data_IF_862067487038
#
_entry.id   IF_862067487038
#
_cell.length_a   1.000
_cell.length_b   1.000
_cell.length_c   1.000
_cell.angle_alpha   90.00
_cell.angle_beta   90.00
_cell.angle_gamma   90.00
#
_symmetry.space_group_name_H-M   'P 1'
#
loop_
_entity.id
_entity.type
_entity.pdbx_description
1 polymer ?
#
# COMPACT_ATOMS: atom_id res chain seq x y z
N UNK A 1 30.30 6.02 12.03
CA UNK A 1 31.07 6.13 10.53
C UNK A 1 31.18 7.38 10.12
N UNK A 2 32.35 7.84 9.75
CA UNK A 2 32.63 9.15 8.79
C UNK A 2 32.70 8.46 7.40
N UNK A 3 31.71 9.47 6.04
CA UNK A 3 32.08 8.87 5.04
C UNK A 3 32.62 10.19 4.11
N UNK A 4 33.29 9.61 3.67
CA UNK A 4 34.23 11.08 2.41
C UNK A 4 33.55 10.24 0.76
N UNK A 5 33.00 11.15 0.44
CA UNK A 5 33.07 11.24 -1.26
C UNK A 5 34.02 12.46 -1.91
N UNK A 6 34.74 11.30 -2.93
CA UNK A 6 35.27 12.63 -3.53
C UNK A 6 35.10 12.02 -5.17
N UNK A 7 34.25 12.92 -5.72
CA UNK A 7 34.66 12.43 -7.49
C UNK A 7 34.97 13.49 -7.77
N UNK A 8 36.30 13.18 -8.85
CA UNK A 8 37.14 14.06 -9.39
C UNK A 8 36.52 13.74 -11.12
N UNK A 9 36.98 14.23 -11.90
CA UNK A 9 36.91 14.24 -13.54
C UNK A 9 38.12 15.26 -14.18
N UNK A 10 38.68 15.22 -15.40
CA UNK A 10 39.53 15.79 -16.03
C UNK A 10 38.40 17.34 -15.79
N UNK A 11 39.74 18.42 -15.12
CA UNK A 11 39.28 20.12 -15.43
C UNK A 11 39.30 19.83 -17.41
N UNK A 12 38.60 20.05 -17.85
CA UNK A 12 37.77 20.27 -19.44
C UNK A 12 38.17 21.83 -19.88
N UNK A 13 39.15 21.87 -20.91
CA UNK A 13 39.41 23.43 -21.68
C UNK A 13 38.80 23.55 -22.98
N UNK A 14 38.07 22.45 -23.60
CA UNK A 14 37.46 23.00 -24.86
C UNK A 14 37.04 24.25 -24.67
N UNK A 15 36.88 24.97 -25.87
CA UNK A 15 36.18 26.50 -25.76
C UNK A 15 34.96 26.72 -25.17
N UNK A 16 34.00 25.50 -25.36
CA UNK A 16 32.88 25.97 -24.49
C UNK A 16 32.79 25.54 -23.25
N UNK A 17 33.80 25.04 -22.36
CA UNK A 17 33.72 24.73 -21.43
C UNK A 17 34.36 26.15 -20.73
N UNK A 18 36.05 26.53 -21.34
CA UNK A 18 36.49 27.62 -21.25
C UNK A 18 35.54 28.65 -21.33
N UNK A 19 34.19 29.12 -22.35
CA UNK A 19 33.28 29.87 -22.23
C UNK A 19 32.59 29.75 -21.53
N UNK A 20 31.61 28.76 -21.02
CA UNK A 20 30.93 28.97 -19.70
C UNK A 20 31.89 29.38 -18.29
N UNK A 21 33.08 28.80 -18.25
CA UNK A 21 33.64 29.27 -16.47
C UNK A 21 33.68 30.36 -16.70
N UNK A 22 33.86 31.40 -17.68
CA UNK A 22 34.17 33.00 -18.28
C UNK A 22 33.23 33.22 -18.09
N UNK A 23 31.84 33.01 -18.65
CA UNK A 23 30.32 33.62 -18.50
C UNK A 23 29.95 33.31 -17.23
N UNK A 24 30.26 32.62 -16.21
CA UNK A 24 29.58 32.40 -14.83
C UNK A 24 30.70 32.60 -13.83
N UNK A 25 31.64 32.76 -14.01
CA UNK A 25 32.50 33.19 -12.93
C UNK A 25 32.80 31.69 -12.05
N UNK A 26 32.90 30.81 -13.17
CA UNK A 26 33.09 29.38 -12.47
C UNK A 26 34.83 28.86 -12.59
N UNK A 27 35.11 28.74 -11.88
CA UNK A 27 37.04 27.78 -12.16
C UNK A 27 36.79 26.80 -12.13
N UNK A 28 36.40 25.47 -11.65
CA UNK A 28 36.59 24.30 -12.31
C UNK A 28 34.92 23.45 -11.28
N UNK A 29 34.44 22.86 -12.40
CA UNK A 29 33.27 21.98 -11.68
C UNK A 29 33.89 20.81 -11.48
N UNK A 30 35.00 20.25 -11.51
CA UNK A 30 35.51 19.12 -11.71
C UNK A 30 35.53 17.88 -10.57
N UNK A 31 35.52 18.78 -9.64
CA UNK A 31 35.86 17.81 -8.08
C UNK A 31 34.23 18.30 -7.67
N UNK A 32 33.64 17.04 -6.63
CA UNK A 32 33.12 17.46 -5.77
C UNK A 32 32.96 16.47 -4.50
N UNK A 33 33.17 17.04 -3.28
CA UNK A 33 33.68 16.53 -1.93
C UNK A 33 32.46 16.55 -1.20
N UNK A 34 32.33 15.75 -0.33
CA UNK A 34 31.01 15.43 0.97
C UNK A 34 31.82 14.53 1.47
N UNK A 35 32.00 15.16 2.84
CA UNK A 35 32.39 14.65 4.19
C UNK A 35 31.15 14.66 4.95
N UNK A 36 30.79 13.42 5.90
CA UNK A 36 29.71 13.18 6.31
C UNK A 36 29.62 12.12 7.57
N UNK A 37 29.50 13.05 8.78
CA UNK A 37 29.38 11.77 10.10
C UNK A 37 27.99 10.65 10.11
N UNK A 38 28.01 9.82 10.18
CA UNK A 38 26.78 8.73 9.85
C UNK A 38 26.88 7.82 10.79
N UNK A 39 26.26 7.97 12.61
CA UNK A 39 26.38 7.45 13.40
C UNK A 39 25.20 6.22 13.62
N UNK A 40 25.15 5.09 12.59
CA UNK A 40 23.89 4.46 12.37
C UNK A 40 24.70 3.32 12.24
N UNK A 41 25.83 2.54 13.18
CA UNK A 41 26.39 1.23 13.63
C UNK A 41 25.43 0.45 13.90
N UNK A 42 24.80 1.23 14.67
CA UNK A 42 24.20 -0.02 15.68
C UNK A 42 22.91 -0.50 15.04
N UNK A 43 23.11 -1.73 15.42
CA UNK A 43 22.33 -2.67 14.85
C UNK A 43 20.23 -2.65 14.65
N UNK A 44 20.20 -1.18 15.37
CA UNK A 44 18.78 -0.88 16.46
C UNK A 44 17.95 -0.77 15.46
N UNK A 45 17.79 0.01 14.78
CA UNK A 45 17.32 0.26 13.33
C UNK A 45 17.30 -0.12 12.25
N UNK A 46 15.74 0.18 11.12
CA UNK A 46 15.51 -0.71 10.23
C UNK A 46 15.23 0.35 9.11
N UNK A 47 14.55 1.41 9.25
CA UNK A 47 14.50 2.29 8.10
C UNK A 47 15.62 3.91 8.02
N UNK A 48 16.40 4.01 7.45
CA UNK A 48 17.28 5.20 7.22
C UNK A 48 16.69 6.38 6.20
N UNK A 49 16.34 7.51 6.44
CA UNK A 49 16.62 8.33 5.13
C UNK A 49 17.49 9.60 5.14
N UNK A 50 17.77 9.49 3.74
CA UNK A 50 19.11 10.49 3.34
C UNK A 50 18.25 11.46 2.46
N UNK A 51 17.80 12.92 2.81
CA UNK A 51 17.17 13.79 1.82
C UNK A 51 17.85 15.11 1.47
N UNK A 52 17.56 15.59 0.50
CA UNK A 52 18.11 16.96 -0.02
C UNK A 52 18.06 16.56 -1.52
N UNK A 53 18.11 18.00 -2.20
CA UNK A 53 18.11 18.11 -3.37
C UNK A 53 18.95 17.35 -4.50
N UNK A 54 18.07 17.47 -5.50
CA UNK A 54 19.45 16.46 -6.68
C UNK A 54 20.71 17.38 -6.98
N UNK A 55 21.40 16.49 -7.03
CA UNK A 55 22.74 16.92 -7.01
C UNK A 55 23.44 16.88 -6.12
N UNK A 56 22.70 16.37 -4.69
CA UNK A 56 23.54 16.55 -2.91
C UNK A 56 24.06 15.56 -2.89
N UNK A 57 24.70 14.40 -3.95
CA UNK A 57 25.25 13.57 -3.82
C UNK A 57 24.64 12.41 -2.82
N UNK A 58 23.50 12.43 -2.74
CA UNK A 58 22.35 10.92 -2.03
C UNK A 58 22.99 9.97 -2.39
N UNK A 59 22.78 9.88 -3.74
CA UNK A 59 23.13 8.35 -4.62
C UNK A 59 24.54 7.85 -3.94
N UNK A 60 25.83 9.03 -4.36
CA UNK A 60 26.88 8.30 -4.07
C UNK A 60 26.91 8.18 -2.07
N UNK A 61 26.33 8.42 -1.43
CA UNK A 61 26.41 8.23 0.20
C UNK A 61 25.55 6.95 0.10
N UNK A 62 24.72 6.84 -0.19
CA UNK A 62 23.95 5.55 -0.33
C UNK A 62 25.16 4.39 -0.97
N UNK A 63 25.68 4.09 -1.98
CA UNK A 63 26.87 3.74 -2.53
C UNK A 63 27.72 3.02 -1.38
N UNK A 64 28.22 4.69 -0.50
CA UNK A 64 29.42 4.25 0.22
C UNK A 64 28.73 4.06 1.42
N UNK A 65 27.67 3.23 1.92
CA UNK A 65 27.28 3.24 2.93
C UNK A 65 27.55 1.94 3.00
N UNK A 66 27.35 1.00 2.28
CA UNK A 66 26.82 -0.68 2.10
C UNK A 66 27.87 -1.11 0.62
N UNK A 67 28.29 -0.38 -0.44
CA UNK A 67 28.40 -0.60 -1.58
C UNK A 67 27.64 -0.51 -2.71
N UNK A 68 27.81 -0.73 -3.82
CA UNK A 68 27.13 -0.21 -5.18
C UNK A 68 26.06 -1.45 -5.48
N UNK A 69 26.75 -2.66 -4.44
CA UNK A 69 25.08 -3.77 -4.96
C UNK A 69 24.20 -4.04 -3.73
N UNK A 70 24.72 -2.83 -2.64
CA UNK A 70 23.20 -2.78 -1.88
C UNK A 70 21.77 -1.84 -2.63
N UNK A 71 22.39 -0.89 -3.74
CA UNK A 71 21.38 -0.04 -4.11
C UNK A 71 20.20 -1.17 -4.77
N UNK A 72 18.91 -1.23 -4.28
CA UNK A 72 18.20 -2.35 -4.82
C UNK A 72 18.15 -1.46 -6.49
N UNK A 73 17.87 -2.27 -6.98
CA UNK A 73 18.12 -2.56 -8.84
C UNK A 73 17.63 -4.45 -9.38
N UNK A 74 16.20 -4.44 -8.78
CA UNK A 74 16.19 -6.12 -8.72
C UNK A 74 16.01 -6.20 -10.36
N UNK A 75 16.55 -7.21 -11.35
CA UNK A 75 16.12 -7.86 -12.30
C UNK A 75 14.59 -8.57 -12.28
N UNK A 76 14.08 -7.98 -13.33
CA UNK A 76 12.38 -8.74 -13.51
C UNK A 76 12.68 -9.82 -15.06
N UNK A 77 11.89 -10.99 -15.06
CA UNK A 77 11.74 -11.57 -15.89
C UNK A 77 10.68 -11.00 -17.48
N UNK A 78 11.12 -11.11 -18.21
CA UNK A 78 10.27 -10.51 -19.38
C UNK A 78 8.85 -10.90 -19.62
N UNK A 79 8.96 -12.21 -19.50
CA UNK A 79 7.81 -13.20 -19.32
C UNK A 79 6.52 -13.84 -18.92
N UNK A 80 7.64 -13.47 -17.39
CA UNK A 80 6.35 -13.88 -15.88
C UNK A 80 6.06 -12.33 -15.68
N UNK A 81 4.43 -12.84 -14.79
CA UNK A 81 3.47 -11.50 -14.19
C UNK A 81 4.82 -11.50 -13.32
N UNK A 82 4.20 -10.15 -12.68
CA UNK A 82 4.84 -9.58 -11.17
C UNK A 82 4.62 -10.94 -10.23
N UNK A 83 3.41 -11.59 -9.96
CA UNK A 83 2.88 -12.24 -9.40
C UNK A 83 3.67 -13.56 -9.01
N UNK A 84 4.32 -13.83 -10.32
CA UNK A 84 5.19 -14.96 -9.80
C UNK A 84 7.08 -14.50 -9.98
N UNK A 85 7.09 -13.15 -10.43
CA UNK A 85 7.93 -13.17 -10.64
C UNK A 85 8.59 -12.62 -9.26
N UNK A 86 8.17 -12.12 -8.39
CA UNK A 86 8.43 -12.06 -6.39
C UNK A 86 8.15 -12.98 -6.17
N UNK A 87 9.35 -13.14 -5.42
CA UNK A 87 9.83 -14.67 -4.58
C UNK A 87 9.05 -15.99 -5.34
N UNK A 88 9.77 -16.16 -6.69
CA UNK A 88 9.10 -17.38 -6.76
C UNK A 88 9.10 -18.80 -6.00
N UNK A 89 9.25 -19.18 -5.25
CA UNK A 89 9.67 -20.39 -4.14
C UNK A 89 8.66 -19.89 -2.94
N UNK A 90 8.35 -18.49 -2.86
CA UNK A 90 7.88 -17.99 -1.69
C UNK A 90 6.37 -17.85 -1.19
N UNK A 91 5.79 -17.64 -0.39
CA UNK A 91 4.12 -17.65 -0.32
C UNK A 91 3.51 -16.98 -0.90
N UNK A 92 2.64 -17.44 -1.60
CA UNK A 92 1.56 -16.36 -2.47
C UNK A 92 0.82 -15.28 -1.55
N UNK A 93 0.16 -15.58 -0.25
CA UNK A 93 0.15 -14.22 0.50
C UNK A 93 0.79 -13.32 0.98
N UNK A 94 2.08 -13.76 1.02
CA UNK A 94 2.99 -12.79 1.70
C UNK A 94 3.53 -11.92 -0.08
N UNK A 95 3.76 -12.21 -1.29
CA UNK A 95 3.38 -11.42 -2.30
C UNK A 95 2.63 -10.61 -3.01
N UNK A 96 1.30 -10.89 -2.33
CA UNK A 96 0.05 -10.47 -2.92
C UNK A 96 -0.98 -9.51 -1.61
N UNK A 97 0.52 -9.94 -0.30
CA UNK A 97 -0.01 -8.77 0.64
C UNK A 97 1.06 -7.88 0.66
N UNK A 98 2.65 -7.89 0.25
CA UNK A 98 3.26 -7.10 -0.47
C UNK A 98 2.76 -6.07 -1.80
N UNK A 99 2.38 -6.47 -2.81
CA UNK A 99 1.59 -5.93 -3.67
C UNK A 99 0.63 -4.84 -3.29
N UNK A 100 -0.60 -5.68 -2.31
CA UNK A 100 -1.37 -4.57 -1.70
C UNK A 100 -0.66 -3.59 -0.70
N UNK A 101 -0.11 -4.02 -0.17
CA UNK A 101 0.58 -3.09 1.31
C UNK A 101 1.59 -1.89 0.37
N UNK A 102 2.13 -1.47 -0.26
CA UNK A 102 2.72 -0.91 -1.44
C UNK A 102 2.03 0.05 -2.35
N UNK A 103 0.52 -0.29 -2.27
CA UNK A 103 -0.38 0.66 -2.95
C UNK A 103 -0.83 0.36 -4.85
N UNK A 104 -0.23 -0.75 -4.74
CA UNK A 104 0.20 -1.26 -6.22
C UNK A 104 -1.70 -2.26 -5.89
N UNK A 105 -2.66 -1.97 -5.66
CA UNK A 105 -3.95 -2.68 -5.59
C UNK A 105 -4.38 -2.77 -6.96
N UNK A 106 -4.25 -2.63 -8.15
CA UNK A 106 -4.85 -3.20 -9.01
C UNK A 106 -4.56 -4.63 -9.54
N UNK A 107 -5.34 -5.70 -9.17
CA UNK A 107 -4.82 -6.88 -9.65
C UNK A 107 -4.78 -7.28 -11.00
N UNK A 108 -5.16 -6.78 -12.35
CA UNK A 108 -4.99 -6.84 -13.30
C UNK A 108 -3.79 -6.48 -13.65
N UNK A 109 -2.52 -5.71 -12.57
CA UNK A 109 -1.07 -4.95 -12.62
C UNK A 109 -0.77 -6.50 -12.42
N UNK A 110 -0.98 -6.87 -11.49
CA UNK A 110 0.08 -8.17 -10.94
C UNK A 110 -0.03 -9.39 -11.59
N UNK A 111 -1.10 -9.34 -12.86
CA UNK A 111 -1.10 -10.12 -14.23
C UNK A 111 -0.22 -9.97 -15.56
N UNK A 112 0.70 -9.25 -15.41
CA UNK A 112 1.36 -7.97 -16.19
C UNK A 112 3.11 -8.00 -15.71
N UNK A 113 4.09 -8.61 -17.12
CA UNK A 113 5.25 -8.30 -16.71
C UNK A 113 5.40 -7.14 -16.74
N UNK A 114 6.63 -6.99 -15.57
CA UNK A 114 7.34 -5.82 -15.21
C UNK A 114 7.37 -4.58 -16.55
N UNK A 115 8.02 -5.01 -17.43
CA UNK A 115 8.24 -3.85 -18.30
C UNK A 115 7.22 -3.38 -19.33
N UNK A 116 5.80 -3.63 -19.18
CA UNK A 116 4.76 -3.29 -19.39
C UNK A 116 3.97 -2.27 -18.56
N UNK A 117 4.41 -2.18 -17.23
CA UNK A 117 3.76 -0.87 -15.87
C UNK A 117 4.42 0.59 -16.80
N UNK A 118 3.50 1.22 -16.30
CA UNK A 118 4.17 2.29 -15.96
C UNK A 118 5.18 2.65 -15.00
N UNK A 119 5.76 3.73 -14.98
CA UNK A 119 6.87 4.58 -13.79
C UNK A 119 6.51 4.18 -12.83
N UNK A 120 5.36 4.33 -12.24
CA UNK A 120 4.96 4.71 -10.64
C UNK A 120 4.19 2.89 -10.31
N UNK A 121 3.81 2.31 -11.36
CA UNK A 121 3.91 0.78 -10.94
C UNK A 121 5.16 -0.12 -10.73
N UNK A 122 5.92 0.88 -11.82
CA UNK A 122 7.29 -0.01 -11.83
C UNK A 122 7.98 -0.21 -10.39
N UNK A 123 7.61 1.03 -10.28
CA UNK A 123 8.72 1.62 -8.59
C UNK A 123 7.81 0.68 -7.64
N UNK A 124 6.45 0.45 -7.40
CA UNK A 124 5.81 0.10 -6.41
C UNK A 124 6.10 -1.68 -6.63
N UNK A 125 6.21 -1.97 -7.85
CA UNK A 125 6.51 -3.84 -7.73
C UNK A 125 7.62 -4.27 -7.16
N UNK A 126 8.68 -2.85 -7.42
CA UNK A 126 10.29 -2.92 -7.08
C UNK A 126 10.15 -2.99 -5.44
N UNK A 127 9.26 -1.99 -5.08
CA UNK A 127 9.19 -2.27 -3.37
C UNK A 127 8.08 -2.98 -2.69
N UNK A 128 7.54 -3.87 -3.59
CA UNK A 128 6.82 -4.78 -3.51
C UNK A 128 7.85 -6.03 -3.12
N UNK A 129 8.87 -6.43 -4.34
CA UNK A 129 9.77 -7.46 -4.21
C UNK A 129 10.80 -6.91 -3.46
N UNK A 130 11.14 -5.95 -2.68
CA UNK A 130 11.82 -5.56 -1.63
C UNK A 130 11.55 -6.06 -0.05
N UNK A 131 10.14 -5.53 0.61
CA UNK A 131 9.23 -6.08 0.97
C UNK A 131 9.53 -7.77 1.51
N UNK A 132 9.32 -8.27 0.75
CA UNK A 132 9.30 -10.04 0.06
C UNK A 132 10.85 -10.26 0.58
N UNK A 133 11.79 -9.93 -0.21
CA UNK A 133 12.74 -10.30 -0.45
C UNK A 133 13.73 -10.17 0.88
N UNK A 134 13.59 -9.25 1.80
CA UNK A 134 14.00 -8.12 3.21
C UNK A 134 15.94 -9.10 2.58
N UNK A 135 16.29 -8.44 1.67
CA UNK A 135 18.15 -8.17 2.06
C UNK A 135 18.94 -7.68 3.56
N UNK A 136 19.27 -7.84 4.13
CA UNK A 136 20.05 -7.46 4.97
C UNK A 136 19.85 -6.06 5.38
N UNK A 137 20.98 -5.74 3.86
CA UNK A 137 21.03 -4.15 4.32
C UNK A 137 21.09 -3.35 2.56
N UNK A 138 20.20 -2.29 2.16
CA UNK A 138 19.30 -2.12 1.15
C UNK A 138 19.59 -0.43 1.08
N UNK A 139 19.23 0.19 -0.42
CA UNK A 139 19.35 1.38 -0.16
C UNK A 139 18.87 1.40 -1.68
N UNK A 140 17.50 1.91 -1.42
CA UNK A 140 16.14 2.23 -2.28
C UNK A 140 16.56 3.84 -3.00
N UNK A 141 16.78 4.18 -4.09
CA UNK A 141 17.51 5.36 -4.26
C UNK A 141 15.88 5.61 -5.41
N UNK A 142 16.17 7.17 -5.47
CA UNK A 142 15.03 8.03 -5.95
C UNK A 142 13.11 7.85 -4.88
N UNK A 143 13.56 7.13 -4.02
CA UNK A 143 12.24 6.69 -3.00
C UNK A 143 11.09 8.06 -3.30
N UNK A 144 9.95 7.71 -3.99
CA UNK A 144 8.81 8.63 -4.37
C UNK A 144 8.77 9.42 -5.27
N UNK A 145 10.05 9.26 -6.27
CA UNK A 145 9.75 10.38 -7.24
C UNK A 145 9.15 10.31 -8.34
N UNK A 146 8.72 9.14 -8.67
CA UNK A 146 7.77 9.22 -9.78
C UNK A 146 6.41 8.72 -9.47
N UNK A 147 5.90 9.11 -8.52
CA UNK A 147 4.57 9.23 -8.04
C UNK A 147 3.92 10.74 -7.59
N UNK A 148 2.74 10.39 -7.57
CA UNK A 148 1.82 12.28 -7.31
C UNK A 148 2.12 12.06 -5.47
N UNK A 149 2.24 13.20 -5.26
CA UNK A 149 2.30 13.51 -3.47
C UNK A 149 1.79 12.84 -2.71
N UNK A 150 0.82 13.09 -3.00
CA UNK A 150 -0.47 11.85 -2.31
C UNK A 150 -0.64 10.32 -2.09
N UNK A 151 0.24 9.86 -3.71
CA UNK A 151 0.18 8.70 -3.47
C UNK A 151 1.67 8.34 -2.84
N UNK A 152 2.38 9.41 -2.87
CA UNK A 152 3.89 9.27 -2.08
C UNK A 152 3.80 9.40 -0.39
N UNK A 153 2.98 9.66 0.38
CA UNK A 153 3.13 9.78 1.19
C UNK A 153 1.98 8.74 2.13
N UNK A 154 0.73 8.33 1.45
CA UNK A 154 0.07 6.98 1.59
C UNK A 154 0.96 6.03 1.46
N UNK A 155 2.01 5.72 0.17
CA UNK A 155 2.63 4.74 -0.34
C UNK A 155 3.75 4.24 0.62
N UNK A 156 4.68 5.85 1.41
CA UNK A 156 5.82 5.92 2.26
C UNK A 156 5.06 5.28 3.41
N UNK A 157 3.95 5.29 3.90
CA UNK A 157 3.58 4.77 5.48
C UNK A 157 3.52 3.48 5.32
N UNK A 158 2.74 3.11 3.77
CA UNK A 158 2.54 1.70 3.86
C UNK A 158 3.67 0.88 3.65
N UNK A 159 4.25 1.27 3.08
CA UNK A 159 6.07 0.74 2.97
C UNK A 159 6.75 0.41 4.20
N UNK A 160 6.82 1.70 4.84
CA UNK A 160 7.22 1.73 6.50
C UNK A 160 6.78 0.69 7.21
N UNK A 161 5.26 0.31 7.23
CA UNK A 161 4.41 -0.48 8.17
C UNK A 161 5.19 -1.84 7.45
N UNK A 162 4.92 -2.09 6.51
CA UNK A 162 5.24 -3.59 5.60
C UNK A 162 7.05 -3.84 5.78
N UNK A 163 7.62 -2.82 5.84
CA UNK A 163 9.17 -2.98 5.84
C UNK A 163 9.32 -3.49 7.25
N UNK A 164 9.17 -2.73 8.29
CA UNK A 164 9.41 -2.99 9.96
C UNK A 164 9.13 -4.42 9.84
N UNK A 165 7.69 -4.84 9.79
CA UNK A 165 7.10 -6.13 10.14
C UNK A 165 7.60 -7.27 8.97
N UNK A 166 8.03 -7.15 8.01
CA UNK A 166 8.93 -8.19 7.27
C UNK A 166 10.14 -8.38 7.63
N UNK A 167 10.90 -7.17 7.73
CA UNK A 167 12.33 -7.29 8.85
C UNK A 167 12.34 -7.09 10.36
N UNK A 168 11.16 -7.42 10.63
CA UNK A 168 11.08 -8.24 12.15
C UNK A 168 12.02 -9.42 12.63
N UNK A 169 12.67 -8.64 13.60
CA UNK A 169 13.61 -10.38 13.84
C UNK A 169 14.70 -10.37 13.10
N UNK A 170 15.19 -9.83 11.86
CA UNK A 170 15.97 -10.03 10.97
C UNK A 170 17.27 -9.38 11.13
N UNK A 171 17.16 -8.15 11.49
CA UNK A 171 17.90 -7.37 11.75
C UNK A 171 18.11 -6.85 10.36
N UNK A 172 17.20 -6.57 9.45
CA UNK A 172 17.18 -5.88 8.22
C UNK A 172 17.13 -4.34 8.39
N UNK A 173 17.90 -3.94 7.42
CA UNK A 173 17.98 -2.09 7.52
C UNK A 173 18.30 -1.78 5.86
N UNK A 174 16.95 -0.79 5.72
CA UNK A 174 16.63 0.05 4.31
C UNK A 174 17.05 1.90 4.89
N UNK A 175 17.60 1.73 3.81
CA UNK A 175 17.92 3.63 3.78
C UNK A 175 17.15 3.98 2.15
N UNK A 176 16.33 4.90 2.66
CA UNK A 176 15.70 5.59 1.28
C UNK A 176 16.28 7.11 0.70
N UNK A 177 16.33 7.21 -0.52
CA UNK A 177 17.19 8.26 -0.62
C UNK A 177 15.91 9.10 -1.63
N UNK A 178 15.90 10.40 -0.93
CA UNK A 178 14.78 11.29 -1.57
C UNK A 178 14.85 12.43 -1.46
N UNK A 179 14.50 12.92 -2.70
CA UNK A 179 13.95 14.41 -2.71
C UNK A 179 12.87 15.62 -2.10
N UNK A 180 12.43 14.34 -1.45
CA UNK A 180 11.04 14.81 -1.07
C UNK A 180 10.95 14.69 0.68
N UNK A 181 10.68 15.92 1.31
CA UNK A 181 10.98 15.84 2.76
C UNK A 181 9.40 15.40 3.37
N UNK A 182 8.17 16.05 2.48
CA UNK A 182 6.62 15.43 3.40
C UNK A 182 6.35 14.01 3.25
N UNK A 183 7.04 13.37 2.74
CA UNK A 183 7.48 11.91 3.48
C UNK A 183 8.19 11.62 4.52
N UNK A 184 8.58 11.59 5.61
CA UNK A 184 9.55 12.09 6.78
C UNK A 184 8.78 11.55 7.54
N UNK A 185 7.16 12.71 7.80
CA UNK A 185 6.27 12.05 8.82
C UNK A 185 5.64 10.85 8.31
N UNK A 186 4.99 10.33 7.40
CA UNK A 186 4.71 9.46 6.88
C UNK A 186 5.25 8.16 7.27
N UNK A 187 6.87 7.70 6.51
CA UNK A 187 7.79 7.18 6.91
C UNK A 187 8.15 6.73 8.29
N UNK A 188 8.33 8.13 9.35
CA UNK A 188 9.13 7.96 10.33
C UNK A 188 10.28 7.04 10.48
N UNK A 189 11.02 7.91 9.90
CA UNK A 189 12.62 6.64 10.00
C UNK A 189 13.03 6.96 11.30
N UNK A 190 13.83 5.71 11.59
CA UNK A 190 14.64 5.82 12.06
C UNK A 190 16.14 6.95 12.58
N UNK A 191 16.32 7.07 11.70
CA UNK A 191 17.53 8.07 11.30
C UNK A 191 17.09 8.98 10.14
N UNK A 192 17.30 10.52 9.40
CA UNK A 192 17.53 11.62 9.17
C UNK A 192 18.93 11.97 8.55
N UNK A 193 19.46 11.69 7.65
CA UNK A 193 20.53 12.95 6.73
C UNK A 193 19.80 13.94 5.84
N UNK A 194 19.55 15.10 5.80
CA UNK A 194 19.87 16.01 5.38
C UNK A 194 20.99 16.70 4.75
N UNK A 195 21.06 16.21 3.16
CA UNK A 195 22.38 16.52 2.61
C UNK A 195 22.45 18.22 2.58
N UNK A 196 21.42 19.20 2.29
CA UNK A 196 21.07 20.31 1.85
C UNK A 196 21.67 21.20 3.43
N UNK A 197 20.98 20.78 4.22
CA UNK A 197 21.45 21.55 5.69
C UNK A 197 22.90 20.63 6.19
N UNK A 198 23.55 19.80 5.82
CA UNK A 198 24.06 18.97 6.44
C UNK A 198 24.10 18.60 7.59
N UNK A 199 22.36 18.06 7.76
CA UNK A 199 22.04 17.93 9.48
C UNK A 199 21.77 16.47 9.46
N UNK A 200 22.03 15.91 11.05
CA UNK A 200 21.63 14.26 11.31
C UNK A 200 20.88 14.77 12.47
N UNK A 201 19.95 13.96 12.02
CA UNK A 201 18.70 13.40 13.51
C UNK A 201 18.39 11.84 13.26
N UNK A 202 18.68 11.23 14.63
CA UNK A 202 18.09 10.01 14.59
C UNK A 202 17.05 9.94 16.01
N UNK A 203 16.51 8.71 15.87
CA UNK A 203 14.97 8.66 16.52
C UNK A 203 14.78 8.27 18.04
N UNK A 204 16.16 8.58 18.55
CA UNK A 204 16.11 8.55 20.38
C UNK A 204 15.79 9.71 20.67
N UNK A 205 16.31 10.95 19.50
CA UNK A 205 15.94 12.41 19.51
C UNK A 205 14.53 12.80 18.69
N UNK A 206 13.82 11.72 17.47
CA UNK A 206 13.27 12.40 16.63
C UNK A 206 12.16 11.76 16.34
N UNK A 207 11.89 10.12 16.36
CA UNK A 207 10.99 9.03 16.53
C UNK A 207 9.99 9.75 17.20
N UNK A 208 10.04 10.45 18.09
CA UNK A 208 9.30 10.88 19.31
C UNK A 208 8.43 12.42 19.40
N UNK A 209 9.31 12.72 18.26
CA UNK A 209 9.12 14.57 17.79
C UNK A 209 7.91 14.10 16.47
N UNK A 210 8.37 13.52 15.62
CA UNK A 210 7.89 13.30 14.58
C UNK A 210 6.05 12.19 14.36
N UNK A 211 5.26 12.58 15.08
CA UNK A 211 4.22 12.21 14.86
C UNK A 211 3.58 12.36 13.41
N UNK A 212 2.79 10.88 13.02
CA UNK A 212 2.22 10.98 11.98
C UNK A 212 0.95 11.54 11.76
N UNK A 213 0.98 12.27 10.14
CA UNK A 213 -0.30 12.94 10.06
C UNK A 213 -1.40 11.92 10.17
N UNK A 214 -2.66 12.57 10.98
CA UNK A 214 -4.03 12.07 11.05
C UNK A 214 -4.64 12.03 9.98
N UNK A 215 -4.94 10.63 9.82
CA UNK A 215 -5.74 10.92 8.30
C UNK A 215 -7.41 10.91 9.30
N UNK A 216 -7.97 12.13 8.86
CA UNK A 216 -9.96 12.06 9.16
C UNK A 216 -10.66 11.73 8.35
N UNK A 217 -11.17 10.91 8.61
CA UNK A 217 -12.06 10.06 7.65
C UNK A 217 -13.32 10.51 8.12
N UNK A 218 -14.02 11.12 7.23
CA UNK A 218 -15.97 11.31 7.09
C UNK A 218 -16.40 9.94 6.59
N UNK A 219 -17.67 9.73 7.43
CA UNK A 219 -18.05 8.41 6.74
C UNK A 219 -19.74 9.18 7.05
N UNK A 220 -20.19 8.81 5.48
CA UNK A 220 -21.64 9.48 5.76
C UNK A 220 -21.85 7.89 4.59
N UNK A 221 -23.48 8.05 5.16
CA UNK A 221 -25.26 7.13 4.60
C UNK A 221 -25.27 7.67 3.19
N UNK A 222 -24.93 7.09 2.04
CA UNK A 222 -25.82 7.35 0.35
C UNK A 222 -26.41 6.26 0.17
N UNK A 223 -27.07 6.26 -1.21
CA UNK A 223 -27.77 5.76 -2.44
C UNK A 223 -26.22 4.82 -3.55
N UNK A 224 -26.84 4.32 -4.24
CA UNK A 224 -25.77 3.79 -5.51
C UNK A 224 -25.18 4.86 -5.82
N UNK A 225 -25.46 6.25 -6.02
CA UNK A 225 -25.11 6.83 -6.80
C UNK A 225 -23.65 7.32 -7.03
N UNK A 226 -22.79 6.97 -6.36
CA UNK A 226 -21.09 7.22 -6.19
C UNK A 226 -20.65 5.98 -6.36
N UNK A 227 -21.38 4.53 -6.77
CA UNK A 227 -20.93 3.38 -7.08
C UNK A 227 -19.97 3.39 -8.38
N UNK A 228 -20.13 4.43 -9.58
CA UNK A 228 -19.33 4.11 -10.66
C UNK A 228 -17.99 4.25 -10.45
N UNK A 229 -17.98 5.12 -9.77
CA UNK A 229 -16.53 5.63 -9.32
C UNK A 229 -15.69 4.29 -8.44
N UNK A 230 -16.11 3.41 -7.83
CA UNK A 230 -15.72 2.32 -7.23
C UNK A 230 -15.62 1.14 -7.84
N UNK A 231 -17.00 0.74 -8.99
CA UNK A 231 -17.10 -0.17 -9.82
C UNK A 231 -15.65 -0.72 -10.62
N UNK A 232 -14.87 -0.10 -11.08
CA UNK A 232 -13.60 -0.50 -11.73
C UNK A 232 -12.71 -0.86 -10.68
N UNK A 233 -12.38 -0.81 -9.61
CA UNK A 233 -11.87 -1.02 -8.69
C UNK A 233 -12.50 -2.71 -8.02
N UNK A 234 -13.87 -2.77 -8.11
CA UNK A 234 -14.47 -3.91 -7.54
C UNK A 234 -13.71 -5.19 -8.59
N UNK A 235 -13.20 -5.35 -9.53
CA UNK A 235 -13.06 -6.20 -10.05
C UNK A 235 -13.79 -7.39 -10.55
N UNK A 236 -14.91 -7.34 -10.06
CA UNK A 236 -15.90 -8.08 -9.91
C UNK A 236 -17.13 -7.72 -10.79
N UNK A 237 -17.68 -7.61 -11.57
CA UNK A 237 -19.22 -7.38 -12.42
C UNK A 237 -20.41 -7.99 -11.60
N UNK A 238 -20.83 -7.70 -10.52
CA UNK A 238 -22.04 -8.28 -10.02
C UNK A 238 -23.10 -7.14 -9.78
N UNK A 239 -24.49 -7.69 -10.21
CA UNK A 239 -25.40 -6.91 -9.94
C UNK A 239 -25.35 -6.16 -8.48
N UNK A 240 -26.33 -5.02 -8.01
CA UNK A 240 -25.80 -4.08 -7.13
C UNK A 240 -26.36 -4.75 -6.26
N UNK A 241 -26.24 -5.06 -4.47
CA UNK A 241 -26.72 -5.77 -3.58
C UNK A 241 -28.48 -5.70 -3.45
N UNK A 242 -29.78 -6.20 -3.46
CA UNK A 242 -30.86 -5.31 -3.50
C UNK A 242 -31.20 -5.05 -1.64
N UNK A 243 -32.23 -3.78 -1.96
CA UNK A 243 -32.14 -3.18 -0.41
C UNK A 243 -30.99 -3.33 -0.06
N UNK A 244 -29.47 -2.37 -0.97
CA UNK A 244 -28.48 -2.19 0.44
C UNK A 244 -28.70 -0.79 1.06
N UNK A 245 -27.87 -0.16 2.21
CA UNK A 245 -27.40 0.66 2.43
C UNK A 245 -26.36 1.23 2.28
N UNK A 246 -26.23 1.83 1.02
CA UNK A 246 -24.48 2.25 1.18
C UNK A 246 -23.79 3.39 1.45
N UNK A 247 -22.78 3.45 2.06
CA UNK A 247 -21.80 4.17 2.57
C UNK A 247 -20.82 4.40 2.10
N UNK A 248 -20.27 5.77 2.05
CA UNK A 248 -18.97 6.35 1.71
C UNK A 248 -17.69 6.92 2.58
N UNK A 249 -16.54 6.63 2.23
CA UNK A 249 -15.52 7.31 3.66
C UNK A 249 -14.78 8.53 2.38
N UNK A 250 -14.76 9.34 3.23
CA UNK A 250 -13.81 10.56 2.70
C UNK A 250 -13.03 11.21 3.38
N UNK A 251 -11.85 11.16 2.66
CA UNK A 251 -10.43 12.14 3.44
C UNK A 251 -10.27 13.65 2.47
N UNK A 252 -10.42 14.95 3.01
CA UNK A 252 -10.45 15.84 2.55
C UNK A 252 -11.67 15.97 1.63
N UNK A 253 -12.61 15.42 1.79
CA UNK A 253 -13.51 15.81 0.70
C UNK A 253 -14.02 14.71 -0.74
N UNK A 254 -11.96 14.43 -0.35
CA UNK A 254 -12.37 12.92 -1.55
C UNK A 254 -13.12 11.85 -1.42
N UNK A 255 -13.75 11.04 -2.61
CA UNK A 255 -14.29 9.71 -2.09
C UNK A 255 -13.06 8.60 -1.68
N UNK A 256 -12.55 7.53 -1.15
CA UNK A 256 -11.81 7.02 -0.80
C UNK A 256 -12.29 5.62 -0.75
N UNK A 257 -13.40 5.04 0.36
CA UNK A 257 -13.87 3.87 0.22
C UNK A 257 -15.43 3.90 0.60
N UNK A 258 -16.11 2.68 -0.21
CA UNK A 258 -17.23 1.94 -0.33
C UNK A 258 -17.70 0.56 -0.27
N UNK A 259 -18.21 0.99 0.40
CA UNK A 259 -19.05 -0.16 1.69
C UNK A 259 -20.92 -0.43 1.14
N UNK A 260 -21.46 -1.52 0.68
CA UNK A 260 -22.80 -1.43 0.94
C UNK A 260 -23.26 -2.80 1.81
N UNK A 261 -24.35 -2.72 3.21
CA UNK A 261 -24.68 -3.07 3.98
C UNK A 261 -26.47 -3.70 3.44
N UNK A 262 -26.34 -4.58 3.40
CA UNK A 262 -27.78 -5.38 3.37
C UNK A 262 -28.06 -6.44 4.38
N UNK A 263 -29.55 -7.14 4.22
CA UNK A 263 -29.59 -8.06 5.58
C UNK A 263 -29.70 -9.02 5.08
N UNK A 264 -29.60 -10.56 5.96
CA UNK A 264 -30.43 -11.96 5.66
C UNK A 264 -31.66 -11.55 5.90
N UNK A 265 -32.42 -12.65 5.69
CA UNK A 265 -33.98 -13.18 5.47
C UNK A 265 -34.30 -12.90 7.17
N UNK A 266 -34.99 -12.01 7.69
CA UNK A 266 -35.10 -12.68 9.35
C UNK A 266 -34.85 -11.07 10.07
N UNK A 267 -33.71 -10.23 9.32
CA UNK A 267 -33.29 -9.19 10.16
C UNK A 267 -32.24 -9.85 11.08
N UNK A 268 -32.09 -10.75 11.22
CA UNK A 268 -31.28 -11.42 12.48
C UNK A 268 -29.88 -11.02 11.98
N UNK A 269 -28.88 -11.05 10.75
CA UNK A 269 -27.73 -10.77 10.49
C UNK A 269 -27.70 -9.55 9.34
N UNK A 270 -26.50 -8.33 9.39
CA UNK A 270 -26.09 -7.76 8.28
C UNK A 270 -25.57 -8.81 7.26
N UNK A 271 -25.05 -8.22 6.44
CA UNK A 271 -24.55 -8.81 5.61
C UNK A 271 -23.84 -7.48 4.66
N UNK A 272 -22.68 -7.34 5.01
CA UNK A 272 -21.63 -6.14 3.69
C UNK A 272 -20.99 -7.45 2.73
N UNK A 273 -21.06 -5.92 1.52
CA UNK A 273 -20.31 -6.19 0.32
C UNK A 273 -18.86 -6.25 0.30
N UNK A 274 -18.60 -6.33 -0.91
CA UNK A 274 -17.30 -6.48 -0.96
C UNK A 274 -16.63 -4.56 -0.53
N UNK A 275 -16.02 -4.70 0.22
CA UNK A 275 -15.56 -3.36 0.41
C UNK A 275 -14.38 -2.90 -0.44
N UNK A 276 -14.18 -1.70 -1.21
CA UNK A 276 -13.84 -1.20 -2.20
C UNK A 276 -13.14 0.18 -1.37
N UNK A 277 -11.99 0.29 -1.69
CA UNK A 277 -10.85 1.26 -1.22
C UNK A 277 -10.16 1.61 -2.71
N UNK A 278 -9.82 2.86 -2.83
CA UNK A 278 -9.58 3.28 -3.62
C UNK A 278 -7.91 3.18 -3.74
N UNK A 279 -6.90 2.70 -4.95
CA UNK A 279 -5.47 2.25 -4.75
C UNK A 279 -4.75 2.62 -4.51
N UNK A 280 -5.09 4.66 -4.03
CA UNK A 280 -4.21 5.43 -3.74
C UNK A 280 -4.17 5.69 -2.51
N UNK A 281 -5.15 4.94 -1.81
CA UNK A 281 -5.49 5.04 -0.39
C UNK A 281 -4.93 3.47 0.61
N UNK A 282 -4.95 2.41 -0.52
CA UNK A 282 -4.53 1.14 -0.04
C UNK A 282 -3.17 1.23 1.20
N UNK A 283 -3.39 -0.18 1.89
CA UNK A 283 -2.37 0.34 3.04
C UNK A 283 -2.00 1.34 4.01
N UNK A 284 -2.59 2.26 3.90
CA UNK A 284 -3.36 3.41 4.84
C UNK A 284 -3.94 2.91 6.04
N UNK A 285 -4.82 2.20 6.14
CA UNK A 285 -5.76 1.20 7.38
C UNK A 285 -7.08 2.07 7.58
N UNK A 286 -7.10 2.79 6.09
CA UNK A 286 -8.56 3.12 6.23
C UNK A 286 -9.66 2.15 5.78
N UNK A 287 -9.47 1.49 4.95
CA UNK A 287 -10.53 0.15 5.00
C UNK A 287 -11.07 -0.57 6.12
N UNK A 288 -9.89 -1.24 6.78
CA UNK A 288 -10.63 -1.92 8.09
C UNK A 288 -11.06 -0.54 9.28
N UNK A 289 -10.97 0.48 9.22
CA UNK A 289 -11.13 1.36 10.48
C UNK A 289 -12.71 1.31 9.29
N UNK A 290 -13.16 1.95 8.88
CA UNK A 290 -14.17 2.18 7.61
C UNK A 290 -15.22 0.95 7.76
N UNK A 291 -15.13 0.01 7.49
CA UNK A 291 -15.60 -1.43 7.99
C UNK A 291 -16.08 -1.89 9.19
N UNK A 292 -14.72 -1.07 10.27
CA UNK A 292 -15.58 -1.35 11.45
C UNK A 292 -16.35 -1.10 12.11
N UNK A 293 -16.34 0.82 11.70
CA UNK A 293 -16.95 1.96 12.06
C UNK A 293 -18.87 1.16 11.53
N UNK A 294 -18.91 1.24 9.98
CA UNK A 294 -19.90 0.67 9.46
C UNK A 294 -20.92 -0.86 10.43
N UNK A 295 -20.00 -1.72 10.43
CA UNK A 295 -20.37 -2.86 11.17
C UNK A 295 -20.74 -2.68 13.13
N UNK A 296 -19.63 -1.82 13.58
CA UNK A 296 -20.28 -1.16 14.90
C UNK A 296 -21.44 -0.40 15.23
N UNK A 297 -21.41 0.60 14.09
CA UNK A 297 -23.22 0.82 13.95
C UNK A 297 -23.88 0.37 13.77
N UNK A 298 -24.23 -1.08 12.57
CA UNK A 298 -25.06 -2.22 12.81
C UNK A 298 -25.25 -2.60 13.87
N UNK A 299 -24.49 -3.56 14.69
CA UNK A 299 -24.50 -3.81 15.71
C UNK A 299 -25.07 -3.23 16.78
N UNK A 300 -25.10 -1.64 16.64
CA UNK A 300 -25.70 -0.99 18.05
C UNK A 300 -27.32 -0.63 17.06
N UNK A 301 -27.42 -1.07 16.07
CA UNK A 301 -28.84 -0.48 15.68
C UNK A 301 -28.87 0.56 15.23
N UNK A 302 -27.69 1.38 15.17
CA UNK A 302 -27.99 2.85 14.17
C UNK A 302 -27.55 1.95 12.77
N UNK A 303 -28.59 1.64 12.19
CA UNK A 303 -29.28 1.27 10.97
C UNK A 303 -30.43 1.17 10.72
N UNK A 304 -30.72 1.56 9.01
CA UNK A 304 -32.37 1.99 8.81
C UNK A 304 -33.16 1.14 9.66
N UNK A 305 -33.12 -0.08 10.32
CA UNK A 305 -33.99 -0.35 10.60
C UNK A 305 -34.11 -0.44 11.95
N UNK A 306 -33.43 0.33 12.44
CA UNK A 306 -33.16 0.07 14.27
C UNK A 306 -32.91 -0.68 15.04
N UNK A 307 -32.50 -1.66 14.86
CA UNK A 307 -32.11 -3.22 14.69
C UNK A 307 -30.95 -3.56 15.05
N UNK A 308 -30.81 -3.79 16.38
CA UNK A 308 -29.09 -4.57 16.50
C UNK A 308 -28.60 -5.98 15.69
N UNK A 309 -27.99 -5.66 14.66
CA UNK A 309 -27.17 -6.61 14.26
C UNK A 309 -25.79 -7.11 13.64
N UNK A 310 -25.54 -8.61 13.94
CA UNK A 310 -24.08 -8.72 13.95
C UNK A 310 -23.95 -8.77 12.35
N UNK A 311 -22.69 -8.66 11.97
CA UNK A 311 -22.38 -8.15 10.41
C UNK A 311 -21.78 -9.54 10.23
N UNK A 312 -21.89 -9.74 8.72
CA UNK A 312 -21.36 -11.05 7.87
C UNK A 312 -20.64 -10.20 7.03
N UNK A 313 -19.07 -10.84 6.77
CA UNK A 313 -18.34 -9.55 5.62
C UNK A 313 -17.47 -11.05 4.96
N UNK A 314 -17.58 -11.29 3.66
CA UNK A 314 -16.65 -12.55 3.27
C UNK A 314 -15.45 -11.47 2.30
N UNK A 315 -14.37 -12.18 2.37
CA UNK A 315 -13.26 -12.02 1.41
C UNK A 315 -12.70 -13.17 0.85
N UNK A 316 -11.93 -12.61 -0.35
CA UNK A 316 -10.63 -13.80 -0.78
C UNK A 316 -9.56 -13.01 -0.96
N UNK A 317 -9.65 -11.75 -0.23
CA UNK A 317 -7.87 -10.96 -0.52
C UNK A 317 -7.33 -12.04 0.94
N UNK A 318 -5.80 -12.33 0.79
CA UNK A 318 -5.63 -12.85 1.59
C UNK A 318 -5.12 -11.50 2.87
N UNK A 319 -4.74 -10.21 2.47
CA UNK A 319 -4.09 -9.20 3.09
C UNK A 319 -4.77 -8.60 4.58
N UNK A 320 -6.84 -8.36 3.38
CA UNK A 320 -7.69 -8.74 4.58
C UNK A 320 -7.99 -9.55 5.38
N UNK A 321 -8.34 -10.60 4.76
CA UNK A 321 -8.10 -11.66 5.76
C UNK A 321 -7.45 -12.05 7.24
N UNK A 322 -6.53 -11.92 6.70
CA UNK A 322 -5.22 -11.74 7.64
C UNK A 322 -5.57 -10.84 8.46
N UNK A 323 -5.95 -9.47 7.85
CA UNK A 323 -6.08 -8.47 9.36
C UNK A 323 -7.63 -8.43 9.88
N UNK A 324 -8.30 -8.96 9.57
CA UNK A 324 -10.19 -9.51 10.32
C UNK A 324 -9.61 -10.82 11.41
N UNK A 325 -8.71 -11.67 11.10
CA UNK A 325 -8.07 -12.46 11.84
C UNK A 325 -7.58 -11.89 13.21
N UNK A 326 -6.58 -10.96 13.19
CA UNK A 326 -5.93 -10.10 14.14
C UNK A 326 -6.58 -8.89 14.88
N UNK A 327 -8.18 -8.84 14.44
CA UNK A 327 -8.84 -7.79 14.99
C UNK A 327 -9.46 -8.42 15.68
N UNK A 328 -9.74 -8.34 16.89
CA UNK A 328 -10.20 -8.99 18.09
C UNK A 328 -11.82 -9.05 18.20
N UNK A 329 -12.67 -7.73 17.24
CA UNK A 329 -13.91 -7.33 17.01
C UNK A 329 -14.02 -8.55 16.32
N UNK A 330 -13.93 -9.18 14.95
CA UNK A 330 -14.24 -10.62 14.28
C UNK A 330 -13.67 -11.38 14.81
N UNK A 331 -14.70 -12.79 14.45
CA UNK A 331 -14.70 -14.08 14.15
C UNK A 331 -14.62 -14.32 12.90
N UNK A 332 -13.76 -15.56 12.72
CA UNK A 332 -13.33 -16.35 11.72
C UNK A 332 -15.00 -17.25 11.48
N UNK A 333 -16.15 -17.29 10.35
CA UNK A 333 -17.26 -18.15 10.61
C UNK A 333 -17.12 -18.98 10.04
N UNK A 334 -16.52 -19.31 8.68
CA UNK A 334 -16.05 -19.86 7.38
C UNK A 334 -14.98 -19.99 6.80
N UNK A 335 -14.49 -20.80 5.71
CA UNK A 335 -13.25 -21.02 5.02
C UNK A 335 -13.14 -22.00 4.08
N UNK A 336 -14.09 -21.84 2.45
CA UNK A 336 -13.45 -22.23 1.73
C UNK A 336 -12.25 -22.60 1.24
N UNK A 337 -11.83 -23.42 0.95
CA UNK A 337 -10.41 -23.60 0.37
C UNK A 337 -10.69 -23.83 -1.52
N UNK A 338 -11.47 -24.16 -1.56
CA UNK A 338 -12.15 -24.33 -2.77
C UNK A 338 -13.25 -24.31 -3.48
N UNK A 339 -13.45 -23.59 -4.84
CA UNK A 339 -14.58 -22.71 -5.13
C UNK A 339 -15.84 -23.69 -5.28
N UNK A 340 -17.02 -23.76 -5.09
CA UNK A 340 -18.57 -24.10 -5.66
C UNK A 340 -18.35 -23.83 -7.09
N UNK A 341 -19.11 -24.63 -8.22
CA UNK A 341 -20.09 -24.47 -9.09
C UNK A 341 -20.55 -23.15 -9.36
N UNK A 342 -20.37 -22.37 -10.24
CA UNK A 342 -21.30 -21.33 -10.65
C UNK A 342 -22.39 -21.96 -11.34
N UNK A 343 -22.74 -22.79 -11.77
CA UNK A 343 -24.05 -23.58 -12.36
C UNK A 343 -25.36 -22.98 -11.40
N UNK A 344 -25.43 -23.06 -10.22
CA UNK A 344 -26.73 -22.55 -9.80
C UNK A 344 -27.09 -21.72 -9.70
N UNK A 345 -25.95 -20.47 -9.49
CA UNK A 345 -26.42 -18.97 -9.21
C UNK A 345 -26.48 -18.18 -10.37
N UNK A 346 -25.93 -19.16 -11.60
CA UNK A 346 -26.26 -18.82 -13.02
C UNK A 346 -27.57 -19.14 -13.35
N UNK A 347 -27.75 -20.18 -13.37
CA UNK A 347 -29.32 -20.40 -13.49
C UNK A 347 -30.81 -20.00 -12.95
N UNK A 348 -30.18 -19.46 -11.15
CA UNK A 348 -30.73 -18.57 -10.49
C UNK A 348 -30.81 -17.52 -10.92
N UNK A 349 -29.88 -16.42 -11.51
CA UNK A 349 -29.68 -15.32 -12.19
C UNK A 349 -30.72 -15.20 -13.79
N UNK A 350 -30.52 -16.12 -14.60
CA UNK A 350 -31.16 -16.91 -15.30
C UNK A 350 -32.79 -16.50 -15.32
N UNK A 351 -33.08 -17.48 -14.72
CA UNK A 351 -34.74 -17.66 -13.94
C UNK A 351 -35.17 -15.95 -13.87
N UNK A 352 -34.22 -15.39 -12.22
CA UNK A 352 -34.94 -14.12 -11.91
C UNK A 352 -35.15 -13.07 -13.28
N UNK A 353 -33.85 -13.53 -14.47
CA UNK A 353 -33.93 -12.37 -15.32
C UNK A 353 -35.12 -12.41 -16.49
N UNK A 354 -35.44 -14.03 -16.54
CA UNK A 354 -36.69 -14.41 -17.73
C UNK A 354 -37.84 -13.70 -17.13
N UNK A 355 -37.90 -13.89 -15.62
CA UNK A 355 -39.41 -13.59 -14.91
C UNK A 355 -39.38 -11.96 -14.54
N UNK A 356 -38.71 -10.83 -15.09
CA UNK A 356 -38.10 -9.77 -14.66
C UNK A 356 -38.25 -9.14 -16.44
N UNK A 357 -38.01 -9.67 -17.43
CA UNK A 357 -38.08 -9.62 -18.86
C UNK A 357 -36.67 -7.93 -18.61
N UNK A 358 -35.65 -8.67 -17.87
CA UNK A 358 -34.47 -7.87 -17.72
C UNK A 358 -33.25 -8.29 -18.59
N UNK A 359 -32.22 -7.56 -19.36
CA UNK A 359 -31.24 -8.07 -19.75
C UNK A 359 -30.21 -9.51 -18.53
N UNK A 360 -30.55 -10.37 -18.82
CA UNK A 360 -29.75 -11.55 -18.33
C UNK A 360 -28.08 -10.84 -18.55
N UNK A 361 -27.25 -10.82 -17.36
CA UNK A 361 -26.05 -10.43 -17.33
C UNK A 361 -24.87 -11.73 -17.77
N UNK A 362 -24.68 -12.41 -18.91
CA UNK A 362 -24.12 -13.35 -19.58
C UNK A 362 -22.57 -13.10 -19.11
N UNK A 363 -22.48 -14.90 -18.00
CA UNK A 363 -20.86 -14.94 -17.99
C UNK A 363 -20.62 -14.69 -16.06
N UNK A 364 -22.01 -14.10 -15.59
CA UNK A 364 -22.32 -13.45 -14.12
C UNK A 364 -22.40 -14.54 -13.30
N UNK A 365 -22.01 -14.90 -12.13
CA UNK A 365 -22.58 -15.58 -11.39
C UNK A 365 -21.73 -15.69 -9.87
N UNK A 366 -22.10 -15.80 -8.30
CA UNK A 366 -21.72 -16.44 -7.41
C UNK A 366 -21.14 -17.58 -7.49
N UNK A 367 -19.83 -17.62 -6.86
CA UNK A 367 -18.77 -19.15 -6.90
C UNK A 367 -17.91 -19.19 -8.18
N UNK A 368 -17.33 -20.36 -8.23
CA UNK A 368 -16.74 -20.90 -9.33
C UNK A 368 -15.82 -20.72 -10.16
N UNK A 369 -14.55 -19.78 -9.04
CA UNK A 369 -13.20 -20.05 -9.50
C UNK A 369 -12.49 -20.66 -8.61
N UNK A 370 -11.09 -21.32 -8.48
CA UNK A 370 -10.52 -21.89 -7.18
C UNK A 370 -10.80 -20.60 -6.33
N UNK A 371 -11.39 -20.29 -5.85
CA UNK A 371 -11.28 -19.08 -5.23
C UNK A 371 -11.66 -19.04 -3.44
N UNK A 372 -10.40 -19.64 -3.06
CA UNK A 372 -10.72 -19.55 -1.32
C UNK A 372 -12.07 -18.45 -1.07
N UNK A 373 -12.78 -18.21 0.06
CA UNK A 373 -13.57 -17.60 0.18
C UNK A 373 -13.62 -17.45 1.90
N UNK A 374 -13.24 -16.60 2.70
CA UNK A 374 -13.56 -16.79 4.20
C UNK A 374 -14.67 -15.71 4.91
N UNK A 375 -15.39 -16.27 5.58
CA UNK A 375 -16.05 -15.15 5.98
C UNK A 375 -15.76 -15.10 7.42
N UNK A 376 -16.16 -13.61 7.70
CA UNK A 376 -15.99 -13.34 8.87
C UNK A 376 -17.05 -12.81 10.05
N UNK A 377 -17.47 -13.15 10.86
CA UNK A 377 -18.69 -12.22 11.25
C UNK A 377 -18.06 -10.74 12.48
N UNK A 378 -18.48 -9.51 12.97
CA UNK A 378 -18.59 -8.38 13.79
C UNK A 378 -18.93 -8.36 14.57
N UNK A 379 -18.58 -8.76 15.73
CA UNK A 379 -19.36 -9.24 16.67
C UNK A 379 -18.59 -8.19 18.02
N UNK A 380 -18.20 -7.71 17.68
CA UNK A 380 -17.76 -6.18 18.67
C UNK A 380 -16.43 -6.48 19.07
N UNK A 381 -15.65 -5.57 20.08
CA UNK A 381 -14.56 -5.76 20.73
C UNK A 381 -15.43 -6.78 22.21
N UNK A 382 -15.11 -7.85 22.26
CA UNK A 382 -15.46 -8.32 24.04
C UNK A 382 -15.37 -7.22 25.05
N UNK A 383 -16.51 -7.02 25.63
CA UNK A 383 -16.34 -6.45 26.78
C UNK A 383 -14.88 -6.61 27.42
N UNK A 384 -14.24 -5.59 28.04
CA UNK A 384 -13.11 -5.85 28.96
C UNK A 384 -13.92 -6.40 30.88
N UNK A 385 -13.12 -7.48 30.67
CA UNK A 385 -13.34 -7.81 31.40
C UNK A 385 -12.92 -7.08 33.26
N UNK A 386 -13.72 -5.91 33.72
CA UNK A 386 -13.53 -5.19 34.39
C UNK A 386 -12.55 -6.11 35.68
#
# INVERSE_FOLDING_TARGET
MKLAIQHSCADFDSYRAARVKSLFNCESGANFNLDVDLPVEDGGWRIGVIVGPSGTGKTSLGRALWGAEALWQPTWPADHPLVDAIAPAGDFNDVTGALAAVGLGSVPTWLRPHGVLSNGERFRADLARLVVEVPPRVVVDEFSSVVDRQVARIGALAFAKAWRRAAAGSGAQCVLLSCHYDILDWLQPDWILDTAAATFERAEAGRYLRRRPRIDVDIWRTDWRHWHLFEPHHYLKMPRMIAATNYVATVDGQLVAHLAVSTRPGLVEARACRLVVMPEWQGAGVGMRFLNAICSAWLRGENRYGMPMPTLFHTSHPGLAAALRRDPAWTQVSGGLVGDSKARSQASMQASAARNSAACVTGTGYGGHFRAVQGFRYLGEPACAS
#
